data_IF_784482350792
#
_entry.id   IF_784482350792
#
_cell.length_a   1.000
_cell.length_b   1.000
_cell.length_c   1.000
_cell.angle_alpha   90.00
_cell.angle_beta   90.00
_cell.angle_gamma   90.00
#
_symmetry.space_group_name_H-M   'P 1'
#
loop_
_entity.id
_entity.type
_entity.pdbx_description
1 polymer ?
#
# COMPACT_ATOMS: atom_id res chain seq x y z
N UNK A 1 -13.87 -9.41 4.65
CA UNK A 1 -12.45 -9.03 4.08
C UNK A 1 -12.28 -9.11 2.84
N UNK A 2 -13.51 -9.76 2.06
CA UNK A 2 -13.68 -9.72 0.94
C UNK A 2 -13.41 -8.61 -0.03
N UNK A 3 -14.22 -7.60 0.45
CA UNK A 3 -14.48 -5.87 -0.35
C UNK A 3 -13.12 -4.98 -0.43
N UNK A 4 -12.01 -5.49 -0.08
CA UNK A 4 -10.61 -4.89 -0.25
C UNK A 4 -10.11 -5.06 -1.46
N UNK A 5 -10.21 -6.73 -1.86
CA UNK A 5 -9.06 -6.93 -3.44
C UNK A 5 -10.37 -6.49 -4.25
N UNK A 6 -11.05 -6.46 -4.29
CA UNK A 6 -11.80 -6.11 -5.44
C UNK A 6 -11.46 -4.37 -5.87
N UNK A 7 -10.93 -3.47 -4.93
CA UNK A 7 -10.44 -2.32 -5.06
C UNK A 7 -9.10 -2.00 -5.83
N UNK A 8 -8.56 -3.22 -6.52
CA UNK A 8 -7.16 -3.25 -6.75
C UNK A 8 -7.10 -2.62 -8.07
N UNK A 9 -6.80 -1.77 -8.48
CA UNK A 9 -6.51 -1.16 -9.83
C UNK A 9 -6.37 -2.40 -11.31
N UNK A 10 -7.58 -2.21 -11.67
CA UNK A 10 -6.59 -3.52 -13.05
C UNK A 10 -5.25 -3.11 -14.17
N UNK A 11 -4.52 -2.50 -13.27
CA UNK A 11 -3.06 -2.21 -13.40
C UNK A 11 -2.11 -2.85 -12.64
N UNK A 12 -2.76 -3.29 -11.45
CA UNK A 12 -2.01 -3.96 -10.45
C UNK A 12 -0.71 -3.07 -9.88
N UNK A 13 0.71 -3.21 -9.75
CA UNK A 13 1.97 -2.92 -8.85
C UNK A 13 2.26 -1.80 -10.08
N UNK A 14 2.78 -0.72 -9.49
CA UNK A 14 3.30 0.29 -10.23
C UNK A 14 4.46 0.76 -9.71
N UNK A 15 5.50 0.91 -10.37
CA UNK A 15 7.07 1.38 -9.74
C UNK A 15 6.86 3.02 -9.32
N UNK A 16 7.87 3.33 -8.07
CA UNK A 16 7.94 5.22 -7.79
C UNK A 16 8.85 5.49 -9.37
N UNK A 17 9.75 4.65 -10.12
CA UNK A 17 9.99 5.62 -11.05
C UNK A 17 9.28 5.24 -12.31
N UNK A 18 8.17 5.09 -12.27
CA UNK A 18 7.34 4.66 -13.62
C UNK A 18 6.88 6.36 -14.36
N UNK A 19 6.93 6.73 -15.57
CA UNK A 19 6.25 8.03 -15.44
C UNK A 19 5.09 8.08 -15.55
N UNK A 20 4.69 6.75 -15.34
CA UNK A 20 2.98 6.74 -15.67
C UNK A 20 2.61 6.90 -13.98
N UNK A 21 3.05 6.56 -13.38
CA UNK A 21 2.61 7.10 -12.26
C UNK A 21 1.88 8.07 -11.82
N UNK A 22 2.06 9.28 -12.42
CA UNK A 22 0.79 10.15 -11.93
C UNK A 22 -0.71 9.54 -13.01
N UNK A 23 -0.50 8.96 -13.86
CA UNK A 23 -1.51 8.81 -14.54
C UNK A 23 -2.74 7.76 -13.94
N UNK A 24 -1.54 6.76 -12.97
CA UNK A 24 -2.55 5.95 -12.68
C UNK A 24 -2.69 6.45 -11.02
N UNK A 25 -2.19 7.11 -10.82
CA UNK A 25 -2.42 7.80 -9.55
C UNK A 25 -3.97 9.00 -9.59
N UNK A 26 -4.15 9.76 -10.85
CA UNK A 26 -5.38 10.19 -11.17
C UNK A 26 -6.17 9.18 -10.96
N UNK A 27 -6.46 8.21 -12.02
CA UNK A 27 -7.16 7.59 -11.78
C UNK A 27 -7.55 6.86 -11.29
N UNK A 28 -6.59 5.85 -9.89
CA UNK A 28 -7.21 5.24 -8.98
C UNK A 28 -7.96 6.31 -7.50
N UNK A 29 -7.23 7.48 -7.79
CA UNK A 29 -8.07 8.69 -7.10
C UNK A 29 -9.28 8.80 -7.58
N UNK A 30 -9.34 9.27 -8.71
CA UNK A 30 -10.71 9.98 -9.10
C UNK A 30 -11.79 8.36 -9.13
N UNK A 31 -11.12 7.44 -8.66
CA UNK A 31 -12.39 5.92 -9.22
C UNK A 31 -12.45 5.31 -7.69
N UNK A 32 -11.46 5.66 -6.81
CA UNK A 32 -11.74 5.39 -5.21
C UNK A 32 -10.76 3.99 -5.11
N UNK A 33 -10.26 3.63 -5.91
CA UNK A 33 -9.38 2.66 -6.02
C UNK A 33 -8.14 2.48 -4.56
N UNK A 34 -7.68 1.34 -4.83
CA UNK A 34 -6.52 0.80 -4.21
C UNK A 34 -4.80 1.36 -4.47
N UNK A 35 -4.55 2.15 -4.90
CA UNK A 35 -3.13 2.35 -5.74
C UNK A 35 -1.97 1.27 -4.84
N UNK A 36 -1.50 0.48 -5.20
CA UNK A 36 0.29 -0.30 -4.48
C UNK A 36 1.44 0.46 -5.80
N UNK A 37 2.02 0.97 -4.92
CA UNK A 37 3.37 1.37 -5.35
C UNK A 37 4.75 0.89 -4.72
N UNK A 38 5.50 0.17 -5.63
CA UNK A 38 6.85 -0.33 -5.48
C UNK A 38 7.52 0.41 -5.72
N UNK A 39 8.95 0.12 -5.03
CA UNK A 39 9.95 0.54 -5.34
C UNK A 39 10.28 2.11 -4.59
N UNK A 40 9.72 2.11 -3.63
CA UNK A 40 9.85 3.19 -2.39
C UNK A 40 11.38 3.13 -1.69
N UNK A 41 12.52 3.87 -2.36
CA UNK A 41 13.53 3.89 -1.16
C UNK A 41 13.26 4.41 0.29
N UNK A 42 14.83 5.87 0.48
CA UNK A 42 14.29 6.31 1.44
C UNK A 42 13.76 7.18 1.64
N UNK A 43 13.22 8.32 0.32
CA UNK A 43 12.73 9.58 -0.09
C UNK A 43 11.40 8.96 -1.01
N UNK A 44 10.04 9.96 -1.06
CA UNK A 44 9.25 9.69 -1.87
C UNK A 44 9.14 11.24 -2.20
N UNK A 45 8.66 11.37 -3.72
CA UNK A 45 8.51 12.43 -4.71
C UNK A 45 7.84 13.13 -3.94
N UNK A 46 8.01 14.27 -4.07
CA UNK A 46 7.23 15.30 -3.33
C UNK A 46 6.33 15.95 -4.09
N UNK A 47 6.20 15.51 -4.91
CA UNK A 47 5.06 15.11 -6.41
C UNK A 47 3.56 15.03 -5.37
N UNK A 48 3.98 13.42 -4.79
CA UNK A 48 2.56 12.88 -3.91
C UNK A 48 2.46 13.41 -2.59
N UNK A 49 3.26 14.54 -2.26
CA UNK A 49 2.68 15.19 -0.79
C UNK A 49 1.26 15.72 -0.72
N UNK A 50 0.76 16.67 -1.94
CA UNK A 50 -0.36 16.83 -1.63
C UNK A 50 -1.62 15.73 -1.28
N UNK A 51 -1.70 14.36 -1.72
CA UNK A 51 -2.21 13.29 -1.21
C UNK A 51 -1.52 12.74 -0.30
N UNK A 52 -0.75 12.41 0.06
CA UNK A 52 -0.13 12.25 1.25
C UNK A 52 -0.83 13.12 3.00
N UNK A 53 -0.69 14.29 2.73
CA UNK A 53 -1.25 15.11 3.59
C UNK A 53 -2.76 15.71 3.56
N UNK A 54 -3.36 14.59 2.82
CA UNK A 54 -4.53 14.85 2.01
C UNK A 54 -5.45 16.01 1.82
N UNK A 55 -4.45 17.45 1.28
CA UNK A 55 -4.97 18.59 0.79
C UNK A 55 -5.96 18.41 0.03
N UNK A 56 -7.38 18.37 0.75
CA UNK A 56 -8.26 18.25 -0.33
C UNK A 56 -9.55 19.43 -0.29
N UNK A 57 -9.14 19.67 -1.39
CA UNK A 57 -10.21 21.18 -1.49
C UNK A 57 -11.64 20.89 -1.82
N UNK A 58 -12.67 21.29 -1.17
CA UNK A 58 -13.66 20.75 -1.61
C UNK A 58 -14.19 22.19 -2.20
N UNK A 59 -14.88 21.44 -3.57
CA UNK A 59 -15.47 22.11 -4.58
C UNK A 59 -17.46 21.63 -4.65
N UNK A 60 -17.93 22.63 -4.48
CA UNK A 60 -19.38 22.39 -4.07
C UNK A 60 -19.59 20.91 -3.31
N UNK A 61 -20.10 19.31 -3.73
CA UNK A 61 -20.26 17.96 -3.71
C UNK A 61 -18.93 17.53 -3.90
N UNK A 62 -18.24 17.97 -4.83
CA UNK A 62 -16.90 17.19 -4.76
C UNK A 62 -15.39 16.99 -4.48
N UNK A 63 -15.04 16.83 -3.87
CA UNK A 63 -14.03 16.63 -3.62
C UNK A 63 -12.30 16.64 -4.90
N UNK A 64 -11.32 17.22 -4.01
CA UNK A 64 -10.38 17.20 -5.88
C UNK A 64 -8.99 17.24 -4.21
N UNK A 65 -7.90 16.91 -5.04
CA UNK A 65 -6.14 17.33 -4.81
C UNK A 65 -5.54 17.83 -5.69
N UNK A 66 -5.02 18.97 -5.59
CA UNK A 66 -4.17 19.32 -6.39
C UNK A 66 -2.84 19.01 -6.33
N UNK A 67 -2.32 18.08 -7.61
CA UNK A 67 -1.12 17.26 -8.11
C UNK A 67 -0.54 17.72 -8.80
N UNK A 68 1.01 18.18 -8.95
CA UNK A 68 1.87 18.61 -10.02
C UNK A 68 1.03 19.98 -10.53
N UNK A 69 0.20 20.71 -9.89
CA UNK A 69 -0.19 21.97 -10.53
C UNK A 69 -1.34 21.75 -11.35
N UNK A 70 -2.15 19.95 -11.32
CA UNK A 70 -3.72 19.54 -12.16
C UNK A 70 -4.47 19.29 -10.95
N UNK A 71 -5.13 19.85 -10.79
CA UNK A 71 -6.66 19.40 -10.23
C UNK A 71 -7.31 18.26 -10.71
N UNK A 72 -7.11 17.26 -9.90
CA UNK A 72 -7.40 15.50 -9.74
C UNK A 72 -8.81 15.33 -9.39
N UNK A 73 -9.74 15.03 -9.32
CA UNK A 73 -10.56 14.21 -8.46
C UNK A 73 -10.58 13.41 -7.07
N UNK A 74 -11.07 13.59 -6.34
CA UNK A 74 -10.66 12.90 -4.85
C UNK A 74 -12.17 12.20 -4.53
N UNK A 75 -11.68 10.58 -4.24
CA UNK A 75 -12.73 9.96 -3.81
C UNK A 75 -12.64 9.32 -2.16
N UNK A 76 -13.53 9.47 -1.37
CA UNK A 76 -12.94 9.17 0.02
C UNK A 76 -12.49 7.57 0.52
N UNK A 77 -13.18 6.58 -0.50
CA UNK A 77 -12.62 5.43 -0.82
C UNK A 77 -11.24 5.21 -1.42
N UNK A 78 -10.13 6.09 -1.82
CA UNK A 78 -8.78 5.89 -2.07
C UNK A 78 -8.35 5.69 -1.13
N UNK A 79 -6.80 4.50 -1.62
CA UNK A 79 -5.83 4.30 -0.70
C UNK A 79 -5.04 4.29 -1.68
N UNK A 80 -3.77 4.26 -0.73
CA UNK A 80 -2.12 4.19 -0.94
C UNK A 80 -1.63 3.57 -0.29
N UNK A 81 -0.77 2.19 -1.18
CA UNK A 81 0.25 1.41 -0.09
C UNK A 81 1.32 1.64 -1.08
N UNK A 82 2.35 2.41 -0.34
CA UNK A 82 4.05 1.82 -0.73
C UNK A 82 4.62 0.91 0.13
N UNK A 83 5.35 0.25 -1.10
CA UNK A 83 6.32 -1.27 -1.12
C UNK A 83 7.84 -0.73 -1.17
N UNK A 84 8.38 -0.96 0.27
CA UNK A 84 10.01 -0.73 0.15
C UNK A 84 10.44 -2.24 0.10
N UNK A 85 11.71 -2.60 -0.63
CA UNK A 85 12.55 -3.63 -0.21
C UNK A 85 13.49 -3.54 0.19
N UNK A 86 13.64 -1.93 1.26
CA UNK A 86 15.06 -1.73 2.15
C UNK A 86 14.77 -2.88 3.22
N UNK A 87 16.05 -3.50 3.39
CA UNK A 87 15.81 -4.07 5.21
C UNK A 87 15.64 -3.15 6.14
N UNK A 88 16.50 -1.74 6.31
CA UNK A 88 16.78 -0.56 7.50
C UNK A 88 16.26 0.68 6.54
N UNK A 89 15.24 0.92 5.78
CA UNK A 89 14.70 2.49 5.30
C UNK A 89 14.72 3.03 5.95
N UNK A 90 15.63 3.89 6.09
CA UNK A 90 15.55 5.79 7.19
C UNK A 90 14.94 6.03 6.62
N UNK A 91 13.59 6.56 6.88
CA UNK A 91 12.53 7.17 6.23
C UNK A 91 12.66 8.55 7.06
N UNK A 92 13.07 9.64 6.13
CA UNK A 92 12.64 11.28 7.65
C UNK A 92 11.39 11.27 8.10
N UNK A 93 11.78 12.10 9.08
CA UNK A 93 10.84 12.22 10.20
C UNK A 93 9.15 12.91 9.34
N UNK A 94 9.21 13.54 8.70
CA UNK A 94 8.40 14.23 7.93
C UNK A 94 7.46 13.11 6.92
N UNK A 95 8.21 11.92 6.39
CA UNK A 95 7.44 11.22 5.90
C UNK A 95 6.79 10.27 6.81
N UNK A 96 7.68 9.53 7.80
CA UNK A 96 6.83 8.81 8.93
C UNK A 96 5.67 9.85 10.00
N UNK A 97 5.27 11.22 9.70
CA UNK A 97 4.35 11.89 9.77
C UNK A 97 3.23 12.10 9.45
N UNK A 98 3.74 11.81 7.67
CA UNK A 98 2.65 11.59 6.86
C UNK A 98 2.02 10.07 6.91
N UNK A 99 2.58 9.35 7.17
CA UNK A 99 2.67 7.61 6.75
C UNK A 99 2.72 7.05 7.50
N UNK A 100 2.05 5.51 7.66
CA UNK A 100 1.86 4.85 8.77
C UNK A 100 2.93 3.40 8.60
N UNK A 101 3.70 3.28 8.78
CA UNK A 101 5.19 2.31 8.52
C UNK A 101 4.52 1.37 9.28
N UNK A 102 4.27 0.12 8.44
CA UNK A 102 4.49 -1.19 8.82
C UNK A 102 5.74 -2.43 8.32
N UNK A 103 6.35 -2.47 9.49
CA UNK A 103 7.19 -3.62 9.48
C UNK A 103 6.79 -4.74 8.99
N UNK A 104 7.07 -5.63 7.78
CA UNK A 104 6.85 -6.93 7.16
C UNK A 104 8.09 -7.54 7.33
N UNK A 105 9.27 -7.21 8.28
CA UNK A 105 10.64 -8.15 8.42
C UNK A 105 9.98 -8.78 8.66
N UNK A 106 10.46 -10.61 8.01
CA UNK A 106 10.22 -12.01 8.72
C UNK A 106 11.64 -12.26 9.56
N UNK A 107 11.06 -12.36 10.89
CA UNK A 107 11.72 -12.67 12.22
C UNK A 107 12.61 -13.98 12.05
N UNK A 108 13.58 -14.46 12.34
CA UNK A 108 14.11 -16.04 12.40
C UNK A 108 12.92 -16.83 13.02
N UNK A 109 12.17 -16.67 14.09
CA UNK A 109 11.21 -17.18 14.88
C UNK A 109 9.76 -17.39 14.01
N UNK A 110 9.60 -16.23 13.46
CA UNK A 110 8.48 -16.44 12.62
C UNK A 110 8.58 -17.23 11.34
N UNK A 111 10.14 -17.24 10.86
CA UNK A 111 9.85 -17.85 9.62
C UNK A 111 9.92 -19.59 9.97
N UNK A 112 10.39 -19.83 11.58
CA UNK A 112 10.41 -20.96 12.16
C UNK A 112 9.19 -21.53 12.04
N UNK A 113 8.41 -21.02 12.71
CA UNK A 113 6.87 -21.04 13.08
C UNK A 113 6.31 -21.53 11.97
N UNK A 114 6.56 -20.52 10.85
CA UNK A 114 5.79 -20.45 9.55
C UNK A 114 6.47 -22.06 8.71
N UNK A 115 7.35 -22.46 8.87
CA UNK A 115 8.30 -23.79 8.50
C UNK A 115 7.74 -25.02 9.24
N UNK A 116 7.65 -24.84 10.41
CA UNK A 116 6.95 -25.67 11.41
C UNK A 116 5.74 -25.68 11.56
N UNK A 117 4.51 -25.22 10.90
CA UNK A 117 3.03 -25.23 10.76
C UNK A 117 3.19 -25.89 8.80
N UNK A 118 4.22 -25.50 7.63
CA UNK A 118 3.70 -26.32 6.76
C UNK A 118 4.85 -27.60 6.78
N UNK A 119 5.47 -28.11 7.59
CA UNK A 119 6.42 -28.94 7.97
C UNK A 119 5.29 -30.56 9.31
N UNK A 120 4.39 -29.37 9.82
CA UNK A 120 3.34 -30.59 10.87
C UNK A 120 1.93 -30.69 9.75
N UNK A 121 1.47 -29.78 8.90
CA UNK A 121 0.35 -30.31 7.85
C UNK A 121 1.16 -30.97 6.70
N UNK A 122 1.99 -31.65 6.37
CA UNK A 122 2.65 -32.26 5.42
C UNK A 122 2.51 -33.45 6.47
N UNK A 123 3.31 -33.95 7.51
CA UNK A 123 3.64 -35.08 8.41
C UNK A 123 2.92 -35.70 9.25
N UNK A 124 2.13 -34.73 10.04
CA UNK A 124 1.21 -34.89 10.53
C UNK A 124 -0.84 -34.51 10.16
N UNK A 125 -0.92 -34.07 9.47
CA UNK A 125 -2.26 -34.06 8.03
C UNK A 125 -3.28 -34.59 9.37
N UNK A 126 -3.60 -35.99 9.96
CA UNK A 126 -4.62 -36.58 10.52
C UNK A 126 -4.47 -36.06 12.42
N UNK A 127 -3.40 -35.26 12.84
CA UNK A 127 -3.55 -34.30 14.46
C UNK A 127 -3.78 -32.94 14.09
N UNK A 128 -3.78 -32.39 13.05
CA UNK A 128 -4.33 -31.25 12.49
C UNK A 128 -5.80 -31.07 12.22
N UNK A 129 -6.37 -31.82 11.89
CA UNK A 129 -7.61 -31.80 11.04
C UNK A 129 -8.19 -32.31 12.78
N UNK A 130 -8.13 -32.81 13.64
CA UNK A 130 -8.37 -33.22 15.03
C UNK A 130 -8.45 -32.05 15.74
N UNK A 131 -7.53 -31.02 15.79
CA UNK A 131 -7.13 -29.76 16.67
C UNK A 131 -7.71 -28.35 15.59
N UNK A 132 -8.39 -28.40 14.74
CA UNK A 132 -9.42 -27.57 14.14
C UNK A 132 -11.23 -27.56 14.48
N UNK A 133 -11.51 -28.81 15.16
CA UNK A 133 -12.71 -29.03 15.39
C UNK A 133 -12.95 -28.80 16.52
#
# INVERSE_FOLDING_TARGET
>A
KEKRADRLPPFGIVQMNSPKLKEYLEFAMGDGLSLVVAGVEEEIDPLLDPVLEKQIIKKGKSLYINVADKMCSYQPDFNIFFISRLPNPHFSPELQAKTTVVDFTVTIKGLEDQLLDVVIGKEQKALQDQLEQ
#
